data_IF_810962240063
#
_entry.id   IF_810962240063
#
_cell.length_a   1.000
_cell.length_b   1.000
_cell.length_c   1.000
_cell.angle_alpha   90.00
_cell.angle_beta   90.00
_cell.angle_gamma   90.00
#
_symmetry.space_group_name_H-M   'P 1'
#
loop_
_entity.id
_entity.type
_entity.pdbx_description
1 polymer ?
#
# COMPACT_ATOMS: atom_id res chain seq x y z
N UNK A 1 -8.56 -34.52 10.44
CA UNK A 1 -7.24 -33.65 10.37
C UNK A 1 -7.22 -33.03 11.52
N UNK A 2 -6.35 -33.37 12.74
CA UNK A 2 -5.83 -33.05 13.64
C UNK A 2 -5.18 -31.45 13.52
N UNK A 3 -5.35 -30.45 14.06
CA UNK A 3 -4.80 -29.16 14.45
C UNK A 3 -3.18 -29.73 15.30
N UNK A 4 -2.53 -29.53 15.05
CA UNK A 4 -0.95 -29.99 15.49
C UNK A 4 -1.12 -28.81 16.55
N UNK A 5 -1.36 -29.21 18.00
CA UNK A 5 -1.16 -28.15 18.71
C UNK A 5 0.71 -27.80 19.04
N UNK A 6 0.23 -26.07 19.26
CA UNK A 6 2.34 -25.39 19.39
C UNK A 6 2.44 -26.41 20.61
N UNK A 7 2.20 -26.80 21.25
CA UNK A 7 2.79 -27.51 22.88
C UNK A 7 3.11 -28.75 22.34
N UNK A 8 3.13 -29.12 20.95
CA UNK A 8 3.63 -30.65 20.73
C UNK A 8 5.05 -30.95 20.70
N UNK A 9 5.79 -31.54 21.78
CA UNK A 9 7.35 -31.45 21.52
C UNK A 9 7.90 -31.95 20.22
N UNK A 10 7.61 -32.34 19.81
CA UNK A 10 7.66 -32.87 18.21
C UNK A 10 8.07 -31.46 17.00
N UNK A 11 6.87 -31.02 17.05
CA UNK A 11 6.43 -29.52 16.51
C UNK A 11 7.45 -28.68 16.90
N UNK A 12 7.76 -28.54 17.94
CA UNK A 12 8.64 -27.38 18.88
C UNK A 12 10.15 -28.22 18.16
N UNK A 13 10.24 -29.48 18.24
CA UNK A 13 11.78 -29.48 17.71
C UNK A 13 11.81 -29.30 16.45
N UNK A 14 10.90 -29.43 15.30
CA UNK A 14 10.73 -29.45 14.17
C UNK A 14 11.07 -28.08 13.84
N UNK A 15 10.23 -26.83 14.75
CA UNK A 15 10.67 -25.42 14.69
C UNK A 15 11.92 -24.80 14.83
N UNK A 16 12.81 -25.71 16.22
CA UNK A 16 13.68 -25.40 16.54
C UNK A 16 14.83 -25.67 15.10
N UNK A 17 14.81 -26.72 14.67
CA UNK A 17 15.73 -27.87 14.00
C UNK A 17 15.68 -26.59 12.35
N UNK A 18 13.99 -25.91 12.03
CA UNK A 18 14.14 -24.86 11.48
C UNK A 18 14.75 -23.50 11.26
N UNK A 19 14.86 -23.52 12.48
CA UNK A 19 14.73 -21.86 12.98
C UNK A 19 16.61 -21.65 13.16
N UNK A 20 17.12 -22.88 12.74
CA UNK A 20 18.82 -22.83 12.95
C UNK A 20 19.46 -22.67 11.48
N UNK A 21 18.93 -23.22 10.68
CA UNK A 21 18.99 -23.16 9.05
C UNK A 21 18.25 -21.61 8.42
N UNK A 22 18.08 -21.14 9.10
CA UNK A 22 17.73 -19.10 8.67
C UNK A 22 18.76 -18.48 9.31
N UNK A 23 19.38 -17.84 8.61
CA UNK A 23 20.30 -16.71 8.85
C UNK A 23 19.04 -15.77 10.16
N UNK A 24 19.76 -15.67 10.90
CA UNK A 24 19.40 -14.68 12.35
C UNK A 24 18.74 -13.49 11.44
N UNK A 25 17.24 -13.07 12.63
CA UNK A 25 16.80 -12.06 11.79
C UNK A 25 17.93 -10.64 11.37
N UNK A 26 18.11 -10.36 10.73
CA UNK A 26 18.70 -9.09 10.00
C UNK A 26 17.78 -8.05 11.12
N UNK A 27 18.70 -7.17 11.39
CA UNK A 27 18.26 -6.16 12.10
C UNK A 27 16.67 -5.67 11.60
N UNK A 28 15.99 -5.38 12.45
CA UNK A 28 14.47 -5.26 12.17
C UNK A 28 14.62 -3.90 11.90
N UNK A 29 14.25 -2.82 10.91
CA UNK A 29 14.14 -1.30 11.13
C UNK A 29 13.23 -1.35 11.91
N UNK A 30 13.60 -0.39 13.24
CA UNK A 30 12.36 0.00 14.69
C UNK A 30 11.61 1.36 14.05
N UNK A 31 10.75 1.24 14.66
CA UNK A 31 9.92 2.71 14.49
C UNK A 31 10.96 4.00 14.52
N UNK A 32 12.02 4.19 15.33
CA UNK A 32 13.17 5.00 15.13
C UNK A 32 13.90 5.28 13.91
N UNK A 33 13.63 4.23 13.19
CA UNK A 33 14.58 4.36 11.64
C UNK A 33 13.50 5.07 10.92
N UNK A 34 12.09 5.16 11.48
CA UNK A 34 11.76 6.13 10.72
C UNK A 34 11.07 7.49 10.90
N UNK A 35 11.35 7.66 12.31
CA UNK A 35 11.04 8.84 13.19
C UNK A 35 11.94 10.19 12.71
N UNK A 36 12.76 10.24 11.58
CA UNK A 36 13.32 11.37 11.35
C UNK A 36 14.19 11.51 9.56
N UNK A 37 14.74 12.29 9.12
CA UNK A 37 15.50 12.52 8.27
C UNK A 37 15.25 11.99 6.85
N UNK A 38 16.09 11.49 6.04
CA UNK A 38 15.48 11.17 4.52
C UNK A 38 14.67 9.98 4.52
N UNK A 39 14.67 9.32 5.30
CA UNK A 39 13.81 7.60 5.32
C UNK A 39 12.28 8.13 5.63
N UNK A 40 11.84 9.19 6.68
CA UNK A 40 10.51 9.79 7.04
C UNK A 40 10.48 10.57 5.90
N UNK A 41 10.76 11.40 4.82
CA UNK A 41 10.76 11.92 4.01
C UNK A 41 10.22 11.00 2.83
N UNK A 42 10.63 9.96 2.14
CA UNK A 42 10.59 8.95 1.37
C UNK A 42 9.35 8.73 1.74
N UNK A 43 9.09 8.05 2.78
CA UNK A 43 7.96 7.95 3.55
C UNK A 43 6.29 8.73 2.83
N UNK A 44 6.84 10.00 3.37
CA UNK A 44 5.59 11.14 3.28
C UNK A 44 5.68 10.97 2.31
N UNK A 45 6.36 11.08 1.02
CA UNK A 45 6.19 10.91 -0.39
C UNK A 45 5.37 9.97 -0.83
N UNK A 46 5.94 8.96 -0.92
CA UNK A 46 5.10 7.86 -1.04
C UNK A 46 3.26 7.62 -0.42
N UNK A 47 3.06 8.54 0.73
CA UNK A 47 2.10 8.30 1.55
C UNK A 47 1.17 9.63 0.76
N UNK A 48 1.55 10.53 0.41
CA UNK A 48 1.45 11.99 -0.51
C UNK A 48 0.97 11.54 -1.77
N UNK A 49 1.47 10.77 -2.58
CA UNK A 49 1.25 10.42 -3.71
C UNK A 49 -0.11 8.85 -3.71
N UNK A 50 0.33 7.94 -2.48
CA UNK A 50 -1.01 7.15 -2.05
C UNK A 50 -2.32 7.97 -1.81
N UNK A 51 -2.31 9.03 -1.29
CA UNK A 51 -3.47 9.71 -1.16
C UNK A 51 -4.24 9.98 -2.23
N UNK A 52 -5.76 9.84 -1.79
CA UNK A 52 -6.23 9.94 -2.70
C UNK A 52 -6.80 11.38 -3.04
N UNK A 53 -6.86 12.00 -3.93
CA UNK A 53 -6.85 13.51 -4.39
C UNK A 53 -8.55 13.58 -4.12
N UNK A 54 -8.25 15.56 -4.05
CA UNK A 54 -9.99 15.20 -4.03
C UNK A 54 -10.55 15.76 -5.62
N UNK A 55 -11.41 15.27 -6.14
CA UNK A 55 -12.48 14.62 -6.82
C UNK A 55 -12.20 16.02 -8.18
N UNK A 56 -12.57 17.32 -7.24
CA UNK A 56 -12.92 18.47 -8.37
C UNK A 56 -11.21 19.72 -8.36
N UNK A 57 -10.05 18.51 -8.35
CA UNK A 57 -9.17 19.17 -8.71
C UNK A 57 -8.23 18.23 -9.48
N UNK A 58 -7.37 18.97 -9.85
CA UNK A 58 -6.65 18.79 -11.07
C UNK A 58 -5.81 17.30 -11.25
N UNK A 59 -5.62 16.58 -10.00
CA UNK A 59 -4.87 15.50 -9.59
C UNK A 59 -6.29 14.36 -9.66
N UNK A 60 -8.05 14.74 -9.48
CA UNK A 60 -8.88 13.93 -9.07
C UNK A 60 -9.21 12.68 -9.84
N UNK A 61 -8.65 13.05 -11.09
CA UNK A 61 -8.64 11.86 -12.27
C UNK A 61 -7.00 11.25 -12.29
N UNK A 62 -6.34 11.09 -11.83
CA UNK A 62 -4.46 10.50 -12.20
C UNK A 62 -5.22 9.37 -12.14
N UNK A 63 -6.15 8.84 -11.11
CA UNK A 63 -5.68 7.36 -11.25
C UNK A 63 -7.00 6.53 -12.04
N UNK A 64 -7.58 7.46 -12.60
CA UNK A 64 -8.68 7.23 -13.57
C UNK A 64 -8.97 8.37 -14.92
N UNK A 65 -8.24 7.73 -15.30
CA UNK A 65 -8.01 9.03 -16.83
C UNK A 65 -9.12 8.81 -17.67
N UNK A 66 -9.54 9.95 -17.76
CA UNK A 66 -10.72 10.44 -18.57
C UNK A 66 -10.79 10.37 -20.02
N UNK A 67 -10.82 8.71 -19.94
CA UNK A 67 -10.28 8.71 -21.66
C UNK A 67 -11.50 8.26 -22.85
N UNK A 68 -12.11 8.86 -23.56
CA UNK A 68 -13.26 8.44 -24.23
C UNK A 68 -12.43 7.82 -25.94
N UNK A 69 -12.36 6.46 -25.61
CA UNK A 69 -11.82 5.36 -26.78
C UNK A 69 -10.39 6.03 -26.90
N UNK A 70 -9.55 6.65 -27.39
CA UNK A 70 -8.12 7.41 -27.41
C UNK A 70 -8.58 8.97 -27.23
N UNK A 71 -9.03 9.95 -26.62
CA UNK A 71 -8.92 11.09 -26.77
C UNK A 71 -8.91 10.88 -24.94
N UNK A 72 -8.26 11.97 -24.15
CA UNK A 72 -8.00 12.30 -23.24
C UNK A 72 -9.20 13.65 -22.92
N UNK A 73 -10.05 13.54 -21.90
CA UNK A 73 -10.78 14.41 -21.88
C UNK A 73 -10.66 15.43 -20.86
N UNK A 74 -10.38 16.43 -20.74
CA UNK A 74 -10.15 17.24 -19.42
C UNK A 74 -10.66 18.48 -19.21
N UNK A 75 -10.55 19.20 -17.84
CA UNK A 75 -11.58 19.88 -17.94
C UNK A 75 -13.18 19.88 -17.53
N UNK A 76 -14.16 20.34 -17.97
CA UNK A 76 -15.25 20.19 -17.73
C UNK A 76 -15.78 18.75 -18.54
N UNK A 77 -15.18 18.53 -19.43
CA UNK A 77 -15.74 17.41 -20.23
C UNK A 77 -15.06 16.01 -19.31
N UNK A 78 -14.53 16.28 -18.58
CA UNK A 78 -13.68 15.16 -17.92
C UNK A 78 -14.77 14.84 -16.48
N UNK A 79 -15.83 16.01 -16.07
CA UNK A 79 -16.42 16.11 -15.13
C UNK A 79 -17.64 14.32 -14.89
N UNK A 80 -18.08 14.26 -16.02
CA UNK A 80 -18.62 12.60 -15.55
C UNK A 80 -18.02 11.76 -15.49
N UNK A 81 -16.76 11.74 -15.68
CA UNK A 81 -15.84 10.54 -14.85
C UNK A 81 -15.39 10.61 -13.54
N UNK A 82 -15.27 11.97 -12.91
CA UNK A 82 -15.45 12.61 -11.79
C UNK A 82 -16.34 12.05 -10.93
N UNK A 83 -17.28 11.60 -11.17
CA UNK A 83 -18.87 11.09 -10.44
C UNK A 83 -18.35 9.49 -10.19
N UNK A 84 -17.91 8.60 -10.96
CA UNK A 84 -17.33 7.52 -11.31
C UNK A 84 -16.23 7.56 -10.76
N UNK A 85 -15.17 8.33 -10.43
CA UNK A 85 -13.81 8.09 -9.83
C UNK A 85 -14.21 8.35 -8.38
N UNK A 86 -15.07 9.09 -7.98
CA UNK A 86 -15.82 8.98 -6.19
C UNK A 86 -16.54 7.92 -5.92
N UNK A 87 -17.33 7.38 -7.08
CA UNK A 87 -17.79 6.18 -6.73
C UNK A 87 -17.06 4.97 -6.47
N UNK A 88 -15.71 5.17 -7.30
CA UNK A 88 -14.99 3.89 -7.31
C UNK A 88 -13.56 4.16 -5.92
N UNK A 89 -14.13 5.20 -5.13
CA UNK A 89 -13.18 5.56 -4.19
C UNK A 89 -11.57 5.98 -5.04
N UNK A 90 -11.70 6.50 -6.02
CA UNK A 90 -10.37 6.62 -6.64
C UNK A 90 -10.14 8.37 -6.42
N UNK A 91 -11.04 8.99 -5.77
CA UNK A 91 -11.04 10.66 -4.99
C UNK A 91 -11.91 10.55 -4.16
N UNK A 92 -11.96 11.65 -3.63
CA UNK A 92 -12.78 12.16 -2.52
C UNK A 92 -13.44 13.04 -2.29
#
# INVERSE_FOLDING_TARGET
>A
MSLARFDDPAVQQAVREAAADVPGPGAQPGAADFSGGEQARRLDLAFKEAEVPDCLHSEGLKRQPPVLLFIPLSGVLGLPFVGIAKLRGKCK
#
